data_IF_328706272666
#
_entry.id   IF_328706272666
#
_cell.length_a   1.000
_cell.length_b   1.000
_cell.length_c   1.000
_cell.angle_alpha   90.00
_cell.angle_beta   90.00
_cell.angle_gamma   90.00
#
_symmetry.space_group_name_H-M   'P 1'
#
loop_
_entity.id
_entity.type
_entity.pdbx_description
1 polymer ?
#
# COMPACT_ATOMS: atom_id res chain seq x y z
N UNK A 1 -4.21 14.43 -1.66
CA UNK A 1 -3.06 13.50 -1.43
C UNK A 1 -3.23 13.41 -0.40
N UNK A 2 -2.50 14.17 0.66
CA UNK A 2 -2.52 14.57 2.14
C UNK A 2 -3.82 13.85 2.66
N UNK A 3 -5.03 14.66 2.02
CA UNK A 3 -6.11 13.70 2.61
C UNK A 3 -6.76 12.38 2.73
N UNK A 4 -6.08 11.73 1.78
CA UNK A 4 -6.45 10.24 2.09
C UNK A 4 -5.87 9.59 3.50
N UNK A 5 -5.21 10.33 4.01
CA UNK A 5 -4.50 9.97 4.99
C UNK A 5 -4.38 10.88 6.27
N UNK A 6 -5.05 11.93 6.24
CA UNK A 6 -4.22 13.32 7.05
C UNK A 6 -5.83 12.54 8.25
N UNK A 7 -5.18 13.24 9.70
CA UNK A 7 -6.32 12.73 10.68
C UNK A 7 -6.73 11.57 10.90
N UNK A 8 -6.71 10.48 9.86
CA UNK A 8 -7.34 9.23 10.02
C UNK A 8 -6.07 8.24 10.55
N UNK A 9 -7.00 7.45 11.21
CA UNK A 9 -6.57 5.73 11.66
C UNK A 9 -6.18 5.04 10.49
N UNK A 10 -4.77 4.88 10.44
CA UNK A 10 -4.70 4.32 9.24
C UNK A 10 -3.78 2.64 9.37
N UNK A 11 -4.13 1.75 8.90
CA UNK A 11 -3.67 0.41 8.83
C UNK A 11 -2.86 0.18 7.64
N UNK A 12 -1.34 0.02 7.57
CA UNK A 12 -0.56 -0.38 6.34
C UNK A 12 -0.18 -1.78 6.69
N UNK A 13 -0.73 -2.92 5.38
CA UNK A 13 -0.44 -4.05 5.46
C UNK A 13 -0.10 -4.53 4.39
N UNK A 14 1.67 -5.03 4.78
CA UNK A 14 2.50 -5.54 3.82
C UNK A 14 2.25 -7.01 4.08
N UNK A 15 3.31 -7.65 3.00
CA UNK A 15 3.19 -9.02 2.62
C UNK A 15 4.41 -10.00 3.11
N UNK A 16 4.56 -9.51 4.55
CA UNK A 16 5.22 -10.21 5.09
C UNK A 16 4.90 -11.70 5.29
N UNK A 17 5.48 -13.06 5.10
CA UNK A 17 4.44 -14.37 5.37
C UNK A 17 4.10 -14.54 6.94
N UNK A 18 4.94 -13.76 7.56
CA UNK A 18 4.78 -14.07 9.01
C UNK A 18 3.37 -13.43 9.75
N UNK A 19 2.80 -12.64 8.96
CA UNK A 19 1.61 -12.01 9.14
C UNK A 19 0.23 -13.11 9.45
N UNK A 20 0.74 -14.31 8.38
CA UNK A 20 -0.30 -15.64 8.30
C UNK A 20 -0.25 -16.17 9.62
N UNK A 21 0.45 -16.23 10.25
CA UNK A 21 0.47 -17.05 12.14
C UNK A 21 0.15 -15.90 13.13
N UNK A 22 -0.68 -14.67 12.41
CA UNK A 22 -1.53 -13.63 13.60
C UNK A 22 -2.72 -13.54 13.58
N UNK A 23 -3.81 -13.14 14.65
CA UNK A 23 -4.87 -13.09 14.45
C UNK A 23 -5.24 -11.57 14.27
N UNK A 24 -4.63 -11.14 13.43
CA UNK A 24 -4.86 -9.29 13.32
C UNK A 24 -5.81 -8.59 12.35
N UNK A 25 -6.96 -9.71 12.06
CA UNK A 25 -7.79 -9.18 10.50
C UNK A 25 -8.57 -8.43 11.57
N UNK A 26 -9.02 -8.75 12.68
CA UNK A 26 -10.29 -7.76 12.93
C UNK A 26 -9.74 -6.31 13.58
N UNK A 27 -8.54 -6.26 13.75
CA UNK A 27 -7.86 -5.10 14.66
C UNK A 27 -7.45 -4.05 13.20
N UNK A 28 -7.21 -5.04 12.17
CA UNK A 28 -6.84 -3.83 10.91
C UNK A 28 -8.15 -3.88 10.76
N UNK A 29 -8.88 -4.38 10.17
CA UNK A 29 -10.59 -3.71 9.79
C UNK A 29 -11.26 -3.20 10.24
N UNK A 30 -10.73 -2.62 12.11
CA UNK A 30 -11.44 -1.74 12.76
C UNK A 30 -10.91 -0.18 12.10
N UNK A 31 -9.51 -0.33 11.23
CA UNK A 31 -8.86 1.14 10.68
C UNK A 31 -9.98 2.01 10.12
N UNK A 32 -9.92 3.51 9.94
CA UNK A 32 -10.66 3.95 8.60
C UNK A 32 -10.12 3.76 7.82
N UNK A 33 -9.08 3.54 8.12
CA UNK A 33 -8.36 3.47 6.26
C UNK A 33 -7.29 2.14 6.06
N UNK A 34 -7.42 1.25 5.37
CA UNK A 34 -6.37 -0.10 5.10
C UNK A 34 -6.11 0.03 4.06
N UNK A 35 -4.75 0.07 4.10
CA UNK A 35 -3.72 0.32 2.84
C UNK A 35 -3.15 -1.37 2.80
N UNK A 36 -3.05 -1.58 1.47
CA UNK A 36 -2.53 -2.76 0.86
C UNK A 36 -1.99 -2.39 0.00
N UNK A 37 -0.42 -3.28 0.03
CA UNK A 37 0.60 -3.35 -1.30
C UNK A 37 0.58 -4.26 -2.26
N UNK A 38 0.97 -3.71 -3.64
CA UNK A 38 1.00 -4.83 -4.25
C UNK A 38 0.43 -5.81 -4.31
N UNK A 39 0.52 -7.09 -4.56
CA UNK A 39 -0.74 -8.13 -4.99
C UNK A 39 -1.04 -8.64 -3.33
N UNK A 40 -0.90 -7.80 -2.26
CA UNK A 40 -1.44 -8.26 -1.06
C UNK A 40 -3.18 -7.81 -0.92
N UNK A 41 -3.34 -6.84 -2.09
CA UNK A 41 -4.51 -6.46 -1.72
C UNK A 41 -5.68 -7.10 -2.85
N UNK A 42 -5.05 -8.24 -3.44
CA UNK A 42 -5.57 -9.23 -4.37
C UNK A 42 -5.96 -10.68 -3.78
N UNK A 43 -4.36 -10.82 -2.96
CA UNK A 43 -4.19 -12.05 -2.45
C UNK A 43 -5.48 -12.69 -1.68
N UNK A 44 -5.90 -11.95 -0.80
CA UNK A 44 -7.12 -12.56 0.42
C UNK A 44 -8.32 -12.53 -0.23
N UNK A 45 -8.73 -12.21 -1.76
CA UNK A 45 -9.97 -12.40 -2.15
C UNK A 45 -9.94 -14.12 -2.79
N UNK A 46 -8.73 -14.94 -2.67
CA UNK A 46 -8.44 -15.84 -3.17
C UNK A 46 -8.13 -16.62 -2.26
N UNK A 47 -7.63 -16.32 -1.10
CA UNK A 47 -7.24 -17.41 -0.14
C UNK A 47 -8.54 -16.66 1.62
N UNK A 48 -8.70 -17.86 2.48
CA UNK A 48 -9.53 -17.08 3.59
C UNK A 48 -8.10 -16.63 4.19
N UNK A 49 -8.16 -15.21 4.56
CA UNK A 49 -6.99 -14.71 5.02
C UNK A 49 -7.62 -13.69 5.89
N UNK A 50 -8.90 -13.29 6.41
CA UNK A 50 -9.43 -12.22 6.87
C UNK A 50 -9.03 -12.83 8.44
N UNK A 51 -8.86 -13.77 9.17
CA UNK A 51 -8.61 -13.75 10.24
C UNK A 51 -6.78 -12.88 10.67
N UNK A 52 -5.78 -13.19 9.60
CA UNK A 52 -4.62 -13.04 10.03
C UNK A 52 -4.64 -11.12 9.17
N UNK A 53 -5.14 -11.34 8.25
CA UNK A 53 -4.78 -10.29 7.09
C UNK A 53 -6.19 -9.46 7.19
N UNK A 54 -7.82 -9.38 7.82
CA UNK A 54 -8.58 -8.55 7.35
C UNK A 54 -8.99 -8.72 6.01
N UNK A 55 -10.26 -8.39 5.61
CA UNK A 55 -11.11 -8.49 5.10
C UNK A 55 -11.48 -6.98 4.22
N UNK A 56 -10.85 -5.51 5.14
CA UNK A 56 -11.29 -4.46 4.00
C UNK A 56 -9.89 -3.73 3.45
N UNK A 57 -10.16 -3.27 2.29
CA UNK A 57 -9.16 -2.48 1.41
C UNK A 57 -9.62 -1.15 1.29
N UNK A 58 -9.60 -0.28 1.57
CA UNK A 58 -9.71 1.47 1.20
C UNK A 58 -8.65 2.12 0.13
N UNK A 59 -7.48 1.87 0.03
CA UNK A 59 -6.77 1.97 -0.59
C UNK A 59 -5.50 0.50 -1.14
N UNK A 60 -4.76 1.02 -1.83
CA UNK A 60 -3.86 0.13 -2.93
C UNK A 60 -3.13 0.64 -3.12
N UNK A 61 -1.96 0.67 -2.87
CA UNK A 61 -0.58 1.23 -3.20
C UNK A 61 0.81 0.22 -4.24
N UNK A 62 0.42 0.23 -5.22
CA UNK A 62 1.59 -0.75 -5.96
C UNK A 62 2.80 -0.14 -7.05
N UNK A 63 3.58 -0.98 -7.39
CA UNK A 63 4.33 -1.03 -8.02
C UNK A 63 4.94 -1.28 -9.43
N UNK A 64 3.75 -1.78 -10.01
CA UNK A 64 3.77 -2.37 -11.66
C UNK A 64 1.97 -2.70 -11.69
N UNK A 65 1.52 -2.17 -12.53
CA UNK A 65 -0.17 -2.31 -12.73
C UNK A 65 -0.04 -3.27 -13.76
N UNK A 66 0.87 -3.19 -14.67
CA UNK A 66 0.86 -4.36 -15.69
C UNK A 66 0.07 -6.26 -15.33
N UNK A 67 1.71 -6.69 -14.51
CA UNK A 67 1.30 -7.73 -14.28
C UNK A 67 0.11 -8.17 -13.24
N UNK A 68 -0.44 -7.16 -12.29
CA UNK A 68 -1.44 -6.81 -11.77
C UNK A 68 -2.98 -7.27 -12.39
N UNK A 69 -2.70 -6.44 -13.58
CA UNK A 69 -3.69 -6.17 -14.32
C UNK A 69 -4.28 -7.47 -14.61
N UNK A 70 -3.48 -8.38 -15.80
CA UNK A 70 -3.73 -9.50 -16.67
C UNK A 70 -3.69 -10.28 -15.03
N UNK A 71 -3.25 -10.90 -14.10
CA UNK A 71 -2.96 -11.96 -12.61
C UNK A 71 -4.50 -12.13 -11.95
N UNK A 72 -5.00 -10.47 -11.85
CA UNK A 72 -6.21 -10.80 -10.46
C UNK A 72 -7.02 -10.29 -11.24
N UNK A 73 -7.51 -9.64 -12.36
CA UNK A 73 -8.53 -9.22 -13.12
C UNK A 73 -8.88 -7.69 -12.65
N UNK A 74 -10.26 -7.43 -12.45
CA UNK A 74 -10.52 -6.33 -12.40
C UNK A 74 -10.40 -5.87 -10.54
N UNK A 75 -9.73 -4.66 -9.96
CA UNK A 75 -10.27 -3.89 -9.28
C UNK A 75 -11.48 -3.13 -8.71
N UNK A 76 -11.68 -3.84 -7.36
CA UNK A 76 -13.00 -2.96 -7.05
C UNK A 76 -13.07 -1.33 -7.41
N UNK A 77 -13.72 -0.68 -8.03
CA UNK A 77 -13.80 0.75 -8.30
C UNK A 77 -13.72 1.39 -7.11
N UNK A 78 -14.37 1.30 -5.89
CA UNK A 78 -14.69 2.12 -4.26
C UNK A 78 -12.86 2.15 -3.76
N UNK A 79 -11.94 1.48 -4.46
CA UNK A 79 -10.32 1.04 -3.41
C UNK A 79 -10.08 2.42 -4.62
N UNK A 80 -9.29 3.24 -3.48
CA UNK A 80 -8.26 4.22 -4.37
C UNK A 80 -7.09 3.66 -4.60
N UNK A 81 -6.45 3.84 -5.87
CA UNK A 81 -5.13 3.39 -6.54
C UNK A 81 -3.86 4.37 -6.61
N UNK A 82 -2.83 4.10 -5.80
CA UNK A 82 -1.81 4.97 -6.27
C UNK A 82 -0.68 4.22 -6.63
N UNK A 83 0.11 4.60 -7.47
CA UNK A 83 1.19 4.19 -8.20
C UNK A 83 2.39 4.51 -7.43
N UNK A 84 3.36 3.81 -7.05
CA UNK A 84 4.47 4.17 -6.17
C UNK A 84 5.80 4.33 -6.73
N UNK A 85 6.10 3.80 -7.87
CA UNK A 85 6.99 3.60 -9.15
C UNK A 85 7.62 5.31 -9.56
N UNK A 86 8.83 5.39 -9.99
CA UNK A 86 9.25 5.99 -10.63
C UNK A 86 9.36 5.92 -12.00
N UNK A 87 9.28 4.58 -12.37
CA UNK A 87 8.83 3.83 -13.84
C UNK A 87 7.31 3.97 -14.39
N UNK A 88 6.85 5.02 -14.48
CA UNK A 88 5.09 5.28 -14.45
C UNK A 88 5.22 6.05 -15.99
N UNK A 89 5.81 6.00 -16.94
CA UNK A 89 5.72 6.26 -18.24
C UNK A 89 4.81 6.26 -18.82
N UNK A 90 3.93 5.19 -19.09
CA UNK A 90 2.54 5.08 -19.74
C UNK A 90 1.53 5.80 -19.25
N UNK A 91 0.73 5.88 -20.60
CA UNK A 91 -0.93 7.01 -20.48
C UNK A 91 -1.66 5.86 -19.97
N UNK A 92 -1.34 4.57 -20.19
CA UNK A 92 -2.45 3.45 -19.42
C UNK A 92 -2.05 3.57 -18.27
N UNK A 93 -0.81 3.78 -17.26
CA UNK A 93 -0.67 3.73 -15.75
C UNK A 93 -1.89 5.34 -15.38
N UNK A 94 -1.62 6.18 -15.80
CA UNK A 94 -2.05 7.38 -15.91
C UNK A 94 -3.65 7.13 -15.54
N UNK A 95 -4.57 6.58 -16.32
CA UNK A 95 -5.52 6.07 -16.77
C UNK A 95 -6.35 5.63 -15.29
N UNK A 96 -5.68 4.11 -14.88
CA UNK A 96 -5.83 3.04 -14.41
C UNK A 96 -5.57 3.83 -12.44
N UNK A 97 -5.24 4.83 -12.23
CA UNK A 97 -4.25 5.02 -10.93
C UNK A 97 -5.56 6.51 -10.29
N UNK A 98 -5.64 6.94 -9.30
CA UNK A 98 -6.11 7.92 -8.83
C UNK A 98 -5.15 8.90 -8.50
N UNK A 99 -3.65 8.29 -8.42
CA UNK A 99 -2.42 9.10 -7.92
C UNK A 99 -1.09 8.59 -8.06
N UNK A 100 -0.32 9.21 -8.81
CA UNK A 100 1.42 9.22 -9.07
C UNK A 100 1.78 9.44 -7.78
N UNK A 101 2.64 9.07 -7.11
CA UNK A 101 3.51 9.14 -6.53
C UNK A 101 4.97 10.56 -7.10
N UNK A 102 5.41 11.76 -7.17
CA UNK A 102 5.95 12.51 -7.80
C UNK A 102 7.40 12.16 -7.49
N UNK A 103 7.91 12.37 -8.85
CA UNK A 103 9.15 11.96 -8.65
C UNK A 103 10.34 12.87 -8.08
N UNK A 104 9.56 14.07 -7.83
CA UNK A 104 10.36 14.70 -6.46
C UNK A 104 10.43 14.13 -4.94
N UNK A 105 9.25 13.96 -4.75
CA UNK A 105 9.26 13.14 -3.35
C UNK A 105 10.15 11.59 -2.96
N UNK A 106 9.77 11.17 -3.92
CA UNK A 106 10.57 9.50 -4.40
C UNK A 106 12.44 10.04 -4.43
N UNK A 107 12.75 11.26 -4.88
CA UNK A 107 14.21 11.57 -5.11
C UNK A 107 14.55 12.09 -3.40
N UNK A 108 13.06 12.55 -2.55
CA UNK A 108 13.92 13.18 -1.45
C UNK A 108 14.46 12.24 -0.94
N UNK A 109 12.94 10.70 -0.67
CA UNK A 109 12.72 10.19 0.18
C UNK A 109 14.06 8.80 -0.03
N UNK A 110 14.99 9.41 -1.47
CA UNK A 110 16.42 8.41 -1.68
C UNK A 110 17.33 8.90 -0.82
N UNK A 111 17.29 10.43 -1.11
CA UNK A 111 18.28 11.43 -0.40
C UNK A 111 18.00 10.71 1.22
N UNK A 112 17.16 10.86 1.77
CA UNK A 112 16.82 11.09 3.47
C UNK A 112 17.09 9.54 3.94
N UNK A 113 17.16 8.01 2.86
CA UNK A 113 17.24 7.18 3.21
C UNK A 113 19.05 6.35 3.37
N UNK A 114 19.77 7.38 2.17
CA UNK A 114 20.55 6.96 1.95
C UNK A 114 20.71 5.87 1.11
N UNK A 115 19.54 5.82 0.34
CA UNK A 115 19.18 4.06 -0.37
C UNK A 115 18.95 4.99 -1.93
N UNK A 116 19.69 3.60 -2.64
CA UNK A 116 19.37 3.41 -3.92
C UNK A 116 18.22 3.77 -4.81
N UNK A 117 17.24 2.42 -4.13
CA UNK A 117 15.89 2.24 -4.33
C UNK A 117 14.86 1.54 -3.32
N UNK A 118 14.45 2.70 -2.51
CA UNK A 118 13.66 1.95 -1.36
C UNK A 118 12.67 1.34 -1.93
N UNK A 119 12.26 0.14 -1.01
CA UNK A 119 11.12 -0.75 -1.06
C UNK A 119 9.61 0.05 -1.58
N UNK A 120 8.56 -0.53 -2.19
CA UNK A 120 6.95 0.36 -2.18
C UNK A 120 6.31 0.46 -0.56
N UNK A 121 6.99 -0.53 0.10
CA UNK A 121 6.52 -0.51 1.10
C UNK A 121 7.25 0.37 1.96
N UNK A 122 8.36 1.03 2.13
CA UNK A 122 9.68 1.77 2.77
C UNK A 122 8.65 3.16 2.17
N UNK A 123 8.37 3.39 1.03
CA UNK A 123 7.84 4.46 0.23
C UNK A 123 6.45 4.79 0.99
N UNK A 124 5.50 3.68 0.61
CA UNK A 124 4.43 3.73 1.15
C UNK A 124 4.77 4.32 3.00
N UNK A 125 5.16 3.91 4.23
CA UNK A 125 5.15 4.51 5.34
C UNK A 125 5.54 5.92 5.02
N UNK A 126 7.03 6.18 4.38
CA UNK A 126 6.85 7.37 4.50
C UNK A 126 5.68 8.60 3.91
N UNK A 127 5.39 8.42 3.03
CA UNK A 127 4.51 8.96 2.33
C UNK A 127 3.39 9.38 3.46
N UNK A 128 2.55 8.30 4.39
CA UNK A 128 1.91 7.86 5.12
C UNK A 128 2.04 8.51 6.04
N UNK A 129 3.12 8.75 6.60
CA UNK A 129 3.56 9.26 7.76
C UNK A 129 3.66 10.81 7.82
N UNK A 130 4.19 11.06 6.30
CA UNK A 130 4.80 12.63 5.96
C UNK A 130 2.54 13.43 6.01
N UNK A 131 1.96 11.99 5.67
CA UNK A 131 0.29 13.07 5.67
C UNK A 131 -0.50 13.08 6.65
N UNK A 132 0.69 12.82 8.10
CA UNK A 132 0.21 13.17 9.56
C UNK A 132 -1.19 12.40 9.88
N UNK A 133 -1.47 11.21 9.67
CA UNK A 133 -2.26 10.47 10.26
C UNK A 133 -2.40 10.85 11.64
N UNK A 134 -3.68 10.33 11.71
CA UNK A 134 -3.86 10.54 13.49
C UNK A 134 -3.42 8.93 14.11
N UNK A 135 -2.87 8.18 13.50
CA UNK A 135 -2.03 7.08 13.92
C UNK A 135 -2.05 5.81 13.01
N UNK A 136 -0.63 5.41 12.39
CA UNK A 136 -0.23 4.19 11.45
C UNK A 136 0.25 3.36 12.30
N UNK A 137 -0.83 2.13 12.12
CA UNK A 137 -0.23 0.83 12.48
C UNK A 137 0.00 0.19 11.44
N UNK A 138 1.27 -0.61 11.50
CA UNK A 138 2.27 -1.45 10.34
C UNK A 138 2.12 -2.67 10.82
N UNK A 139 1.59 -3.54 9.63
CA UNK A 139 0.97 -4.98 10.18
C UNK A 139 2.00 -5.52 8.74
N UNK A 140 2.40 -7.02 9.06
CA UNK A 140 3.06 -8.00 7.38
C UNK A 140 4.21 -6.91 7.12
N UNK A 141 5.73 -6.42 8.19
CA UNK A 141 6.43 -6.42 7.42
C UNK A 141 7.29 -7.29 8.77
N UNK A 142 8.71 -7.95 7.99
CA UNK A 142 9.60 -8.35 8.49
C UNK A 142 10.78 -7.50 8.39
N UNK A 143 11.07 -6.63 9.48
CA UNK A 143 12.41 -6.01 9.50
C UNK A 143 13.35 -6.67 9.35
N UNK A 144 14.33 -6.43 8.64
CA UNK A 144 15.84 -6.69 8.80
C UNK A 144 17.07 -5.94 9.21
N UNK A 145 18.01 -6.38 10.03
CA UNK A 145 18.85 -5.83 10.38
C UNK A 145 19.73 -5.52 9.45
#
# INVERSE_FOLDING_TARGET
MNEWFNGKKVALVGNAASLFDKDYGTEIDSHEVVVRLNKAAMLYTRMDASRSHGSITTHWLFFNTGEYKHKFGNIPQNIKKAHMSKFRQTAMHQRDVDFMLPVDELELLKDKLGHKNPTTGIMSIFWIAKSQPKLLDVYGFDWKE
#
